data_IF_210721465189
#
_entry.id   IF_210721465189
#
_cell.length_a   1.000
_cell.length_b   1.000
_cell.length_c   1.000
_cell.angle_alpha   90.00
_cell.angle_beta   90.00
_cell.angle_gamma   90.00
#
_symmetry.space_group_name_H-M   'P 1'
#
loop_
_entity.id
_entity.type
_entity.pdbx_description
1 polymer ?
#
# COMPACT_ATOMS: atom_id res chain seq x y z
N UNK A 1 7.38 -8.66 -17.93
CA UNK A 1 6.28 -7.81 -16.73
C UNK A 1 6.36 -6.97 -15.83
N UNK A 2 6.75 -7.82 -14.88
CA UNK A 2 7.29 -7.04 -13.71
C UNK A 2 8.34 -5.75 -14.10
N UNK A 3 9.36 -5.84 -14.69
CA UNK A 3 10.27 -5.05 -15.04
C UNK A 3 10.09 -4.04 -15.80
N UNK A 4 8.98 -4.43 -16.86
CA UNK A 4 8.17 -3.35 -17.40
C UNK A 4 7.17 -2.39 -16.49
N UNK A 5 6.29 -3.00 -15.93
CA UNK A 5 5.53 -2.52 -14.42
C UNK A 5 6.42 -1.41 -14.13
N UNK A 6 7.98 -1.53 -13.62
CA UNK A 6 8.78 -0.60 -13.00
C UNK A 6 8.97 0.12 -13.83
N UNK A 7 9.29 0.09 -14.91
CA UNK A 7 9.39 1.11 -16.13
C UNK A 7 8.72 2.34 -16.31
N UNK A 8 7.50 1.75 -16.13
CA UNK A 8 5.99 2.47 -16.60
C UNK A 8 6.18 3.16 -15.05
N UNK A 9 5.91 3.20 -14.08
CA UNK A 9 5.91 3.57 -12.65
C UNK A 9 7.16 4.63 -12.30
N UNK A 10 8.48 4.33 -13.14
CA UNK A 10 8.87 4.93 -12.34
C UNK A 10 9.03 6.53 -12.82
N UNK A 11 8.99 7.29 -11.56
CA UNK A 11 8.84 8.97 -11.59
C UNK A 11 7.34 9.47 -11.59
N UNK A 12 6.62 8.28 -11.44
CA UNK A 12 5.17 8.72 -11.30
C UNK A 12 4.18 8.94 -10.11
N UNK A 13 3.50 9.28 -9.84
CA UNK A 13 2.69 8.91 -8.66
C UNK A 13 1.85 8.29 -8.55
N UNK A 14 1.38 7.46 -7.96
CA UNK A 14 0.25 6.05 -8.10
C UNK A 14 -0.93 6.20 -7.20
N UNK A 15 -2.18 6.44 -6.80
CA UNK A 15 -3.21 6.41 -5.74
C UNK A 15 -3.63 4.96 -5.63
N UNK A 16 -3.10 4.55 -4.78
CA UNK A 16 -3.79 2.70 -4.32
C UNK A 16 -5.04 3.19 -3.20
N UNK A 17 -6.29 2.68 -3.55
CA UNK A 17 -7.42 2.42 -2.89
C UNK A 17 -7.40 1.66 -2.14
N UNK A 18 -7.66 1.30 -0.86
CA UNK A 18 -7.78 0.57 -0.13
C UNK A 18 -9.12 0.79 0.48
N UNK A 19 -9.97 -0.31 1.05
CA UNK A 19 -11.30 -0.17 1.33
C UNK A 19 -11.65 -1.43 2.59
N UNK A 20 -12.01 -0.86 3.61
CA UNK A 20 -12.60 -1.56 4.62
C UNK A 20 -13.58 -1.49 4.78
N UNK A 21 -14.52 -2.84 5.42
CA UNK A 21 -16.00 -2.66 6.03
C UNK A 21 -15.85 -3.15 6.88
N UNK A 22 -16.89 -2.94 8.28
CA UNK A 22 -17.18 -3.66 9.50
C UNK A 22 -18.57 -4.33 9.08
N UNK A 23 -18.73 -5.14 9.09
CA UNK A 23 -20.06 -5.31 8.92
C UNK A 23 -20.74 -6.04 10.33
N UNK A 24 -22.04 -5.60 10.50
CA UNK A 24 -22.14 -6.37 12.03
C UNK A 24 -24.06 -6.47 12.08
N UNK A 25 -24.53 -7.58 11.85
CA UNK A 25 -25.97 -7.80 11.45
C UNK A 25 -26.32 -7.51 9.72
N UNK A 26 -27.21 -6.91 10.20
CA UNK A 26 -27.77 -5.45 9.24
C UNK A 26 -27.04 -4.38 8.60
N UNK A 27 -25.72 -4.12 9.80
CA UNK A 27 -25.38 -2.59 9.28
C UNK A 27 -24.31 -2.95 8.96
N UNK A 28 -23.79 -1.84 8.01
CA UNK A 28 -22.62 -1.88 7.57
C UNK A 28 -21.47 -0.65 7.61
N UNK A 29 -20.37 -0.54 7.89
CA UNK A 29 -19.85 0.85 7.30
C UNK A 29 -18.78 0.58 7.07
N UNK A 30 -18.03 1.42 5.92
CA UNK A 30 -16.76 1.02 4.52
C UNK A 30 -16.24 2.63 4.65
N UNK A 31 -14.67 2.50 4.91
CA UNK A 31 -13.80 3.30 5.12
C UNK A 31 -13.06 3.08 3.38
N UNK A 32 -12.58 4.08 2.77
CA UNK A 32 -11.78 3.82 1.68
C UNK A 32 -10.56 4.87 2.16
N UNK A 33 -9.69 4.36 2.24
CA UNK A 33 -8.48 4.71 2.29
C UNK A 33 -7.51 5.33 1.02
N UNK A 34 -6.79 6.20 0.67
CA UNK A 34 -6.03 6.20 -0.27
C UNK A 34 -4.60 6.52 -0.08
N UNK A 35 -3.53 5.59 -0.66
CA UNK A 35 -2.45 5.90 -0.39
C UNK A 35 -1.65 6.35 -1.65
N UNK A 36 -0.99 7.56 -1.69
CA UNK A 36 -0.45 8.47 -2.49
C UNK A 36 1.08 7.62 -2.36
N UNK A 37 1.82 6.98 -3.64
CA UNK A 37 3.30 6.24 -3.56
C UNK A 37 3.39 7.41 -5.05
N UNK A 38 4.77 7.82 -4.28
CA UNK A 38 5.59 8.40 -5.82
C UNK A 38 7.24 7.89 -5.69
N UNK A 39 7.18 6.97 -7.60
CA UNK A 39 8.18 6.32 -7.26
C UNK A 39 9.73 6.98 -7.80
N UNK A 40 10.71 6.82 -7.31
CA UNK A 40 11.95 7.46 -8.07
C UNK A 40 12.14 7.06 -9.32
N UNK A 41 12.36 8.23 -9.74
CA UNK A 41 13.14 7.78 -11.56
C UNK A 41 14.33 7.38 -11.47
N UNK A 42 14.17 6.24 -11.37
CA UNK A 42 15.35 5.05 -11.46
C UNK A 42 15.71 4.49 -12.61
N UNK A 43 17.34 4.12 -12.73
CA UNK A 43 17.90 3.50 -14.13
C UNK A 43 17.19 2.25 -14.37
N UNK A 44 16.82 1.72 -15.34
CA UNK A 44 16.77 0.43 -15.73
C UNK A 44 17.47 -0.94 -15.21
N UNK A 45 18.66 -0.57 -14.80
CA UNK A 45 20.00 -1.37 -14.02
C UNK A 45 19.68 -1.20 -12.76
N UNK A 46 18.74 -0.40 -12.31
CA UNK A 46 18.57 -0.30 -10.34
C UNK A 46 17.38 -0.90 -10.77
N UNK A 47 16.58 -1.06 -11.18
CA UNK A 47 15.00 -1.74 -11.40
C UNK A 47 15.25 -3.28 -11.52
N UNK A 48 15.99 -3.38 -12.43
CA UNK A 48 16.72 -5.25 -12.65
C UNK A 48 17.28 -5.68 -11.29
N UNK A 49 18.32 -5.10 -10.62
CA UNK A 49 18.91 -5.72 -9.31
C UNK A 49 17.78 -5.68 -8.42
N UNK A 50 16.68 -4.54 -8.66
CA UNK A 50 15.98 -5.00 -7.20
C UNK A 50 14.77 -5.89 -7.71
N UNK A 51 14.38 -6.15 -8.71
CA UNK A 51 13.86 -8.00 -8.93
C UNK A 51 14.81 -9.03 -8.61
N UNK A 52 15.75 -9.02 -9.27
CA UNK A 52 16.72 -9.94 -8.75
C UNK A 52 16.98 -10.80 -7.32
N UNK A 53 17.09 -9.02 -6.07
CA UNK A 53 17.11 -9.37 -5.47
C UNK A 53 16.19 -9.92 -4.08
N UNK A 54 14.80 -9.21 -4.54
CA UNK A 54 13.38 -9.23 -3.70
C UNK A 54 12.70 -10.24 -4.36
N UNK A 55 12.83 -10.67 -5.38
CA UNK A 55 12.20 -11.50 -6.02
C UNK A 55 10.34 -11.18 -6.02
N UNK A 56 9.70 -9.93 -6.04
CA UNK A 56 8.36 -9.51 -5.58
C UNK A 56 7.60 -9.42 -6.59
N UNK A 57 7.09 -10.59 -7.11
CA UNK A 57 6.29 -11.03 -8.22
C UNK A 57 5.00 -10.87 -7.96
N UNK A 58 4.64 -11.15 -6.70
CA UNK A 58 3.11 -10.97 -6.35
C UNK A 58 2.49 -9.78 -5.55
N UNK A 59 3.73 -8.80 -5.70
CA UNK A 59 3.48 -7.39 -5.62
C UNK A 59 2.93 -6.46 -6.66
N UNK A 60 1.70 -5.87 -6.06
CA UNK A 60 1.27 -4.19 -7.30
C UNK A 60 2.61 -3.70 -7.28
N UNK A 61 2.66 -3.30 -8.75
CA UNK A 61 3.71 -2.75 -9.57
C UNK A 61 5.11 -3.11 -9.23
N UNK A 62 5.32 -4.21 -8.71
CA UNK A 62 6.30 -5.09 -8.21
C UNK A 62 7.11 -4.34 -7.48
N UNK A 63 6.28 -3.03 -6.42
CA UNK A 63 7.46 -2.33 -5.38
C UNK A 63 6.66 -3.34 -4.03
N UNK A 64 7.78 -3.67 -2.90
CA UNK A 64 7.24 -4.11 -2.08
C UNK A 64 7.71 -3.12 -1.01
N UNK A 65 6.83 -2.51 0.07
CA UNK A 65 7.02 -1.18 0.64
C UNK A 65 7.63 -1.86 1.93
N UNK A 66 7.69 -3.20 2.90
CA UNK A 66 8.11 -3.83 3.79
C UNK A 66 9.28 -4.35 3.35
N UNK A 67 9.84 -4.42 1.83
CA UNK A 67 11.26 -4.79 2.18
C UNK A 67 11.67 -3.67 1.24
N UNK A 68 12.62 -4.24 0.58
CA UNK A 68 13.88 -3.54 -0.26
C UNK A 68 12.64 -2.30 -1.47
N UNK A 69 11.71 -2.99 -1.51
CA UNK A 69 10.98 -1.62 -2.55
C UNK A 69 10.66 -0.66 -1.66
N UNK A 70 11.24 -0.54 -0.67
CA UNK A 70 10.99 1.14 -0.15
C UNK A 70 12.31 1.93 -0.88
N UNK A 71 13.20 1.47 -1.53
CA UNK A 71 14.79 1.92 -2.00
C UNK A 71 14.04 2.53 -3.57
N UNK A 72 12.65 2.11 -3.73
CA UNK A 72 12.14 2.56 -5.01
C UNK A 72 11.34 3.66 -4.78
N UNK A 73 10.70 4.45 -3.91
CA UNK A 73 9.63 5.08 -3.33
C UNK A 73 10.72 6.58 -2.82
N UNK A 74 10.02 7.49 -3.89
CA UNK A 74 10.15 8.78 -3.12
C UNK A 74 9.42 9.33 -1.94
N UNK A 75 8.36 8.91 -1.98
CA UNK A 75 7.50 9.77 -0.71
C UNK A 75 5.95 8.76 -0.92
N UNK A 76 5.28 8.44 0.17
CA UNK A 76 4.25 7.77 0.48
C UNK A 76 3.94 8.53 1.37
N UNK A 77 2.64 9.22 1.41
CA UNK A 77 1.50 9.97 1.67
C UNK A 77 -0.05 9.42 2.17
N UNK A 78 -0.28 9.07 3.32
CA UNK A 78 -1.15 7.91 3.62
C UNK A 78 -2.11 8.67 5.00
N UNK A 79 -3.62 8.81 5.33
CA UNK A 79 -3.64 8.80 6.47
C UNK A 79 -3.78 7.61 7.66
N UNK A 80 -3.29 6.55 6.81
CA UNK A 80 -2.79 5.06 7.02
C UNK A 80 -2.04 4.13 6.42
N UNK A 81 -0.66 4.56 6.68
CA UNK A 81 0.24 3.49 6.49
C UNK A 81 -0.12 2.34 6.12
N UNK A 82 -0.76 1.32 7.16
CA UNK A 82 -0.54 -0.34 7.00
C UNK A 82 -1.54 0.00 6.18
N UNK A 83 -2.30 0.52 5.26
CA UNK A 83 -3.28 0.31 3.97
C UNK A 83 -2.23 0.03 2.94
N UNK A 84 -1.15 0.64 2.89
CA UNK A 84 -0.21 0.06 1.98
C UNK A 84 0.28 -1.70 2.03
N UNK A 85 0.60 -2.25 3.26
CA UNK A 85 0.92 -3.42 3.06
C UNK A 85 -0.40 -4.14 3.35
N UNK A 86 -1.47 -3.65 3.70
CA UNK A 86 -2.84 -5.01 3.17
C UNK A 86 -4.16 -3.84 3.98
N UNK A 87 -3.91 -4.56 5.47
CA UNK A 87 -5.63 -4.34 6.21
C UNK A 87 -5.13 -2.77 7.02
N UNK A 88 -5.90 -1.53 6.47
CA UNK A 88 -5.75 -0.10 7.08
C UNK A 88 -6.15 -0.49 8.27
N UNK A 89 -4.92 -0.58 9.53
CA UNK A 89 -5.00 -1.04 10.84
C UNK A 89 -5.72 0.07 11.58
N UNK A 90 -5.47 1.72 11.22
CA UNK A 90 -5.98 2.58 11.97
C UNK A 90 -7.43 3.11 11.71
N UNK A 91 -7.79 2.88 9.94
CA UNK A 91 -9.40 2.76 9.89
C UNK A 91 -9.99 1.36 10.86
N UNK A 92 -9.21 0.55 10.83
CA UNK A 92 -10.24 -0.37 11.44
C UNK A 92 -9.97 -0.56 12.63
N UNK A 93 -9.55 0.36 13.64
CA UNK A 93 -9.86 0.59 15.29
C UNK A 93 -11.07 1.67 15.21
N UNK A 94 -10.91 2.50 14.26
CA UNK A 94 -12.24 3.73 14.59
C UNK A 94 -12.90 3.14 14.19
N UNK A 95 -13.55 2.25 13.27
CA UNK A 95 -14.76 1.57 12.93
C UNK A 95 -15.36 0.11 14.02
N UNK A 96 -13.84 0.15 14.60
CA UNK A 96 -14.44 -1.18 16.13
C UNK A 96 -14.70 0.13 16.90
N UNK A 97 -13.99 1.11 17.41
CA UNK A 97 -14.18 2.04 18.41
C UNK A 97 -15.84 2.82 18.27
N UNK A 98 -16.63 2.68 16.87
CA UNK A 98 -17.63 3.11 16.68
C UNK A 98 -19.00 2.06 16.64
N UNK A 99 -18.08 0.87 16.56
CA UNK A 99 -19.12 -0.31 17.00
C UNK A 99 -19.39 -0.56 18.28
N UNK A 100 -18.78 0.13 19.38
CA UNK A 100 -18.98 0.20 20.47
C UNK A 100 -18.00 -1.00 21.66
N UNK A 101 -16.50 -1.56 20.51
CA UNK A 101 -15.48 -2.07 21.26
C UNK A 101 -14.46 -1.20 21.75
N UNK A 102 -13.71 -1.82 23.15
CA UNK A 102 -13.00 -0.57 23.63
C UNK A 102 -11.48 -0.87 22.72
N UNK A 103 -10.60 -0.27 22.05
CA UNK A 103 -9.48 -0.52 21.31
C UNK A 103 -8.33 0.45 22.07
N UNK A 104 -7.37 0.01 22.25
CA UNK A 104 -7.22 -1.05 23.35
C UNK A 104 -8.14 -1.25 24.27
N UNK A 105 -8.55 -2.69 24.98
CA UNK A 105 -9.36 -2.78 25.86
C UNK A 105 -9.34 -2.68 27.04
#
# INVERSE_FOLDING_TARGET
MLFRSLQILRGETVKFHTAVCLAQGETSEVVNVITEVTFRNLKDRVLENYLLSEKPYDCAGSAKSEGLGIALLERVTSDDPTALIGLPLIQVCTLLRGAGFSIPG
#
